data_IF_403886187457
#
_entry.id   IF_403886187457
#
_cell.length_a   1.000
_cell.length_b   1.000
_cell.length_c   1.000
_cell.angle_alpha   90.00
_cell.angle_beta   90.00
_cell.angle_gamma   90.00
#
_symmetry.space_group_name_H-M   'P 1'
#
loop_
_entity.id
_entity.type
_entity.pdbx_description
1 polymer ?
#
# COMPACT_ATOMS: atom_id res chain seq x y z
N UNK A 1 16.38 -5.85 21.36
CA UNK A 1 17.65 -4.60 21.97
C UNK A 1 17.72 -3.87 20.61
N UNK A 2 18.18 -2.77 20.84
CA UNK A 2 18.22 -1.88 19.74
C UNK A 2 20.14 -1.62 19.82
N UNK A 3 20.52 -1.06 18.53
CA UNK A 3 21.70 -0.51 18.33
C UNK A 3 22.52 0.93 18.93
N UNK A 4 23.54 1.69 18.90
CA UNK A 4 23.44 2.91 19.41
C UNK A 4 23.24 4.06 18.27
N UNK A 5 22.40 3.39 17.45
CA UNK A 5 21.79 4.89 16.57
C UNK A 5 20.12 4.68 16.66
N UNK A 6 19.81 3.70 17.45
CA UNK A 6 18.20 3.36 18.59
C UNK A 6 17.81 2.51 17.40
N UNK A 7 18.25 1.94 16.24
CA UNK A 7 17.87 1.18 15.40
C UNK A 7 17.12 -0.11 16.15
N UNK A 8 15.94 -1.05 15.87
CA UNK A 8 15.78 -2.10 16.41
C UNK A 8 16.32 -3.24 15.91
N UNK A 9 17.49 -3.94 16.56
CA UNK A 9 17.97 -5.07 16.32
C UNK A 9 18.25 -6.84 16.55
N UNK A 10 17.10 -6.21 17.64
CA UNK A 10 16.42 -7.84 18.27
C UNK A 10 15.40 -7.52 18.53
N UNK A 11 14.33 -8.75 18.32
CA UNK A 11 13.33 -8.69 19.22
C UNK A 11 12.72 -10.35 19.79
N UNK A 12 12.83 -10.66 20.69
CA UNK A 12 12.03 -12.02 21.50
C UNK A 12 10.68 -11.76 21.90
N UNK A 13 10.01 -12.56 21.41
CA UNK A 13 8.54 -12.71 22.25
C UNK A 13 8.54 -13.71 23.56
N UNK A 14 8.17 -13.16 24.64
CA UNK A 14 7.86 -13.40 25.98
C UNK A 14 6.79 -15.05 25.90
N UNK A 15 5.30 -14.46 25.31
CA UNK A 15 4.52 -15.38 25.06
C UNK A 15 5.22 -16.78 23.67
N UNK A 16 5.90 -16.36 23.37
CA UNK A 16 5.99 -17.86 22.25
C UNK A 16 8.32 -17.05 21.98
N UNK A 17 8.87 -18.17 22.53
CA UNK A 17 9.88 -18.45 22.78
C UNK A 17 10.49 -18.96 21.76
N UNK A 18 10.13 -19.69 20.71
CA UNK A 18 9.93 -19.84 19.33
C UNK A 18 9.67 -18.45 18.41
N UNK A 19 9.67 -17.35 18.69
CA UNK A 19 9.39 -16.49 17.64
C UNK A 19 10.47 -15.40 18.24
N UNK A 20 11.50 -15.32 17.20
CA UNK A 20 12.26 -13.95 17.63
C UNK A 20 12.98 -13.52 16.15
N UNK A 21 13.42 -12.03 16.17
CA UNK A 21 13.80 -11.42 14.73
C UNK A 21 15.04 -10.68 15.26
N UNK A 22 15.96 -10.72 14.13
CA UNK A 22 17.15 -9.89 14.22
C UNK A 22 16.87 -8.85 12.46
N UNK A 23 17.53 -8.13 12.94
CA UNK A 23 17.95 -6.74 12.00
C UNK A 23 19.19 -6.12 11.49
N UNK A 24 19.50 -6.11 10.54
CA UNK A 24 20.75 -5.69 10.41
C UNK A 24 21.18 -4.42 9.40
N UNK A 25 21.28 -3.23 9.49
CA UNK A 25 21.64 -1.97 8.90
C UNK A 25 22.80 -1.42 7.87
N UNK A 26 22.75 -0.59 6.93
CA UNK A 26 23.62 0.37 6.75
C UNK A 26 24.06 0.84 7.64
N UNK A 27 25.39 1.70 7.19
CA UNK A 27 25.72 3.37 7.90
C UNK A 27 24.64 4.45 8.04
N UNK A 28 23.92 4.05 6.76
CA UNK A 28 22.71 4.77 6.49
C UNK A 28 21.07 4.69 7.22
N UNK A 29 21.27 3.74 8.34
CA UNK A 29 20.19 3.16 9.07
C UNK A 29 18.95 2.29 8.04
N UNK A 30 19.41 2.01 6.92
CA UNK A 30 18.81 0.83 5.95
C UNK A 30 18.98 -0.24 6.20
N UNK A 31 17.99 -1.16 6.25
CA UNK A 31 17.44 -2.47 6.73
C UNK A 31 18.38 -3.08 5.34
N UNK A 32 19.31 -3.72 5.94
CA UNK A 32 20.08 -4.93 5.26
C UNK A 32 19.34 -6.35 5.12
N UNK A 33 19.43 -6.69 6.38
CA UNK A 33 18.84 -7.89 6.58
C UNK A 33 18.10 -8.66 7.75
N UNK A 34 16.71 -9.11 7.31
CA UNK A 34 16.10 -9.90 8.39
C UNK A 34 16.04 -11.31 8.15
N UNK A 35 16.12 -11.27 9.51
CA UNK A 35 16.27 -12.89 9.94
C UNK A 35 15.35 -12.88 11.13
N UNK A 36 14.89 -14.06 11.12
CA UNK A 36 13.61 -14.82 12.10
C UNK A 36 13.31 -16.16 11.37
N UNK A 37 12.51 -15.96 12.46
CA UNK A 37 10.92 -17.49 12.74
C UNK A 37 10.27 -16.95 11.45
N UNK A 38 9.98 -16.09 11.14
CA UNK A 38 8.76 -16.19 9.78
C UNK A 38 9.42 -14.44 9.51
N UNK A 39 9.56 -14.30 7.59
CA UNK A 39 9.06 -15.51 6.57
C UNK A 39 10.17 -15.94 6.55
N UNK A 40 11.75 -16.44 7.16
CA UNK A 40 12.95 -16.37 7.03
C UNK A 40 13.63 -15.20 6.63
N UNK A 41 14.88 -15.60 6.32
CA UNK A 41 16.21 -14.36 6.02
C UNK A 41 15.71 -13.87 4.63
N UNK A 42 15.46 -12.59 4.61
CA UNK A 42 15.35 -11.67 3.69
C UNK A 42 16.46 -10.30 4.14
N UNK A 43 16.96 -10.59 2.58
CA UNK A 43 18.37 -9.33 2.09
C UNK A 43 17.71 -8.51 1.05
N UNK A 44 18.13 -7.54 1.43
CA UNK A 44 17.59 -5.83 1.03
C UNK A 44 19.54 -5.20 0.46
N UNK A 45 19.30 -4.83 -1.31
CA UNK A 45 20.66 -3.50 -1.18
C UNK A 45 20.44 -2.29 -1.64
N UNK A 46 20.99 -1.36 -1.54
CA UNK A 46 20.52 -0.65 -1.88
C UNK A 46 22.15 0.40 -3.07
N UNK A 47 21.78 0.98 -3.46
CA UNK A 47 22.06 2.01 -4.37
C UNK A 47 22.47 3.16 -3.08
N UNK A 48 23.58 4.45 -3.62
CA UNK A 48 23.68 5.11 -2.85
C UNK A 48 22.46 6.48 -2.64
N UNK A 49 21.12 6.61 -3.67
CA UNK A 49 20.07 7.33 -3.65
C UNK A 49 18.79 6.51 -2.58
N UNK A 50 19.15 5.44 -2.07
CA UNK A 50 18.38 4.54 -1.51
C UNK A 50 17.39 3.30 -2.25
N UNK A 51 17.51 3.60 -3.75
CA UNK A 51 16.87 2.65 -4.14
C UNK A 51 17.39 1.06 -4.34
N UNK A 52 15.90 0.23 -3.36
CA UNK A 52 16.66 -1.23 -3.74
C UNK A 52 17.31 -1.54 -5.04
N UNK A 53 17.83 -2.96 -4.68
CA UNK A 53 18.78 -3.42 -5.40
C UNK A 53 18.73 -4.77 -5.75
N UNK A 54 18.31 -5.89 -7.07
CA UNK A 54 18.06 -7.07 -7.01
C UNK A 54 19.25 -7.25 -7.92
N UNK A 55 20.19 -8.12 -7.65
CA UNK A 55 21.32 -8.92 -8.41
C UNK A 55 22.28 -7.90 -9.34
N UNK A 56 22.26 -8.61 -10.75
CA UNK A 56 22.80 -7.47 -11.65
C UNK A 56 22.03 -6.98 -12.95
N UNK A 57 20.83 -7.30 -12.65
CA UNK A 57 19.30 -6.85 -13.56
C UNK A 57 18.82 -5.55 -12.97
N UNK A 58 19.10 -4.70 -12.52
CA UNK A 58 18.99 -3.38 -11.56
C UNK A 58 18.54 -2.36 -12.15
N UNK A 59 17.39 -1.67 -12.80
CA UNK A 59 17.45 -0.57 -13.95
C UNK A 59 16.26 0.43 -13.15
N UNK A 60 17.50 1.42 -12.53
CA UNK A 60 17.56 2.30 -11.68
C UNK A 60 17.94 3.82 -12.77
N UNK A 61 17.08 4.44 -13.11
CA UNK A 61 17.08 5.48 -14.62
C UNK A 61 16.39 6.88 -13.70
N UNK A 62 17.09 7.95 -13.94
CA UNK A 62 16.94 9.42 -13.02
C UNK A 62 16.41 9.26 -11.87
N UNK A 63 17.11 8.24 -11.01
CA UNK A 63 16.33 7.95 -9.57
C UNK A 63 15.35 7.27 -9.75
N UNK A 64 14.80 6.57 -10.87
CA UNK A 64 13.45 5.98 -10.64
C UNK A 64 13.64 4.32 -10.78
N UNK A 65 13.04 3.45 -10.09
CA UNK A 65 13.18 2.07 -10.35
C UNK A 65 12.63 1.32 -11.44
N UNK A 66 13.10 1.12 -12.40
CA UNK A 66 11.94 0.76 -13.64
C UNK A 66 12.06 -0.47 -13.84
N UNK A 67 12.34 -1.56 -12.69
CA UNK A 67 12.28 -2.94 -13.06
C UNK A 67 13.14 -3.64 -11.64
N UNK A 68 12.02 -3.97 -10.73
CA UNK A 68 12.42 -4.91 -9.58
C UNK A 68 12.04 -6.15 -9.33
N UNK A 69 11.99 -7.41 -8.68
CA UNK A 69 11.40 -8.60 -8.88
C UNK A 69 11.01 -9.04 -9.95
N UNK A 70 10.95 -9.24 -10.99
CA UNK A 70 10.35 -9.20 -12.46
C UNK A 70 9.68 -8.06 -12.57
N UNK A 71 9.13 -7.16 -11.52
CA UNK A 71 8.14 -6.19 -11.66
C UNK A 71 8.77 -4.91 -12.93
N UNK A 72 8.22 -4.57 -13.64
CA UNK A 72 8.51 -3.29 -14.57
C UNK A 72 7.65 -2.37 -14.00
N UNK A 73 8.02 -0.87 -13.97
CA UNK A 73 7.54 0.58 -13.90
C UNK A 73 7.84 1.26 -15.75
N UNK A 74 6.85 2.37 -15.72
CA UNK A 74 7.38 3.30 -16.94
C UNK A 74 6.77 4.08 -16.19
N UNK A 75 7.35 5.53 -15.83
CA UNK A 75 7.03 6.85 -15.44
C UNK A 75 6.61 8.28 -16.81
N UNK A 76 5.87 8.77 -16.27
CA UNK A 76 5.65 10.19 -17.05
C UNK A 76 6.89 11.29 -17.15
N UNK A 77 6.89 12.32 -17.82
CA UNK A 77 7.94 13.35 -17.51
C UNK A 77 8.04 14.23 -16.10
N UNK A 78 7.00 14.14 -15.26
CA UNK A 78 6.65 14.41 -13.96
C UNK A 78 7.24 13.58 -12.65
N UNK A 79 7.69 12.22 -13.26
CA UNK A 79 8.08 10.63 -12.31
C UNK A 79 6.96 10.02 -11.91
N UNK A 80 5.40 9.98 -12.57
CA UNK A 80 4.47 9.36 -11.65
C UNK A 80 4.32 8.39 -12.38
N UNK A 81 4.42 6.97 -12.02
CA UNK A 81 3.96 5.81 -12.29
C UNK A 81 2.61 5.71 -13.05
N UNK A 82 3.04 5.51 -14.25
CA UNK A 82 1.94 5.53 -15.55
C UNK A 82 1.47 3.81 -16.22
N UNK A 83 2.31 3.16 -15.82
CA UNK A 83 2.09 1.75 -16.22
C UNK A 83 3.05 0.65 -14.93
N UNK A 84 2.48 -0.18 -14.50
CA UNK A 84 3.36 -1.64 -13.81
C UNK A 84 2.96 -2.62 -14.71
N UNK A 85 4.12 -3.68 -14.73
CA UNK A 85 4.00 -4.58 -15.31
C UNK A 85 4.32 -5.71 -14.51
N UNK A 86 3.98 -6.80 -13.82
CA UNK A 86 4.30 -8.53 -13.01
C UNK A 86 4.37 -9.50 -14.00
N UNK A 87 4.02 -9.42 -14.74
CA UNK A 87 4.34 -10.67 -16.49
C UNK A 87 2.99 -11.40 -16.43
N UNK A 88 2.24 -11.30 -15.21
CA UNK A 88 0.84 -11.45 -15.26
C UNK A 88 0.10 -10.60 -15.43
N UNK A 89 -0.43 -9.29 -15.00
CA UNK A 89 -1.20 -8.29 -15.14
C UNK A 89 -0.56 -6.94 -15.32
N UNK A 90 -1.00 -6.17 -15.82
CA UNK A 90 -0.50 -4.59 -15.95
C UNK A 90 -1.95 -4.07 -15.90
N UNK A 91 -0.84 -2.67 -15.11
CA UNK A 91 -1.87 -1.71 -14.53
C UNK A 91 -1.24 -0.31 -15.59
N UNK A 92 -2.35 0.49 -15.45
CA UNK A 92 -2.09 1.93 -16.20
C UNK A 92 -2.85 3.08 -15.18
N UNK A 93 -2.77 3.92 -15.11
CA UNK A 93 -2.56 4.51 -13.85
C UNK A 93 -2.92 6.19 -14.49
N UNK A 94 -3.70 6.90 -14.41
CA UNK A 94 -4.12 8.34 -14.52
C UNK A 94 -4.18 9.04 -13.92
N UNK A 95 -3.74 10.35 -13.87
CA UNK A 95 -3.51 11.37 -13.28
C UNK A 95 -4.04 13.12 -13.70
N UNK A 96 -5.30 13.56 -12.54
CA UNK A 96 -5.40 14.83 -13.05
C UNK A 96 -4.20 15.96 -13.00
N UNK A 97 -4.63 17.17 -12.95
CA UNK A 97 -3.81 18.74 -13.37
C UNK A 97 -2.84 18.70 -11.93
N UNK A 98 -3.51 18.07 -11.01
CA UNK A 98 -3.24 18.63 -9.48
C UNK A 98 -2.32 17.31 -9.05
N UNK A 99 -1.79 16.22 -9.87
CA UNK A 99 -1.10 15.18 -9.55
C UNK A 99 -1.49 14.37 -8.75
N UNK A 100 -2.78 14.33 -8.74
CA UNK A 100 -3.95 12.93 -8.14
C UNK A 100 -4.30 11.95 -8.66
N UNK A 101 -4.01 10.38 -8.18
CA UNK A 101 -4.28 9.64 -8.97
C UNK A 101 -6.41 9.13 -9.54
N UNK A 102 -6.43 9.71 -10.39
CA UNK A 102 -7.82 9.51 -11.09
C UNK A 102 -8.46 8.13 -11.48
N UNK A 103 -7.82 7.24 -11.88
CA UNK A 103 -7.98 5.75 -12.00
C UNK A 103 -6.82 5.02 -12.31
N UNK A 104 -7.20 4.24 -12.33
CA UNK A 104 -6.41 2.57 -12.20
C UNK A 104 -6.84 1.58 -13.28
N UNK A 105 -6.27 1.34 -14.18
CA UNK A 105 -6.80 -0.24 -15.06
C UNK A 105 -6.08 -1.19 -14.93
N UNK A 106 -6.63 -2.49 -13.99
CA UNK A 106 -5.67 -3.39 -14.01
C UNK A 106 -6.11 -4.49 -15.53
N UNK A 107 -4.97 -5.09 -16.12
CA UNK A 107 -5.46 -5.92 -17.35
C UNK A 107 -4.87 -6.88 -17.15
N UNK A 108 -5.34 -8.15 -16.92
CA UNK A 108 -4.41 -9.37 -16.92
C UNK A 108 -4.54 -10.28 -18.64
N UNK A 109 -3.05 -10.60 -18.18
CA UNK A 109 -2.84 -11.31 -19.71
C UNK A 109 -3.78 -12.28 -19.58
N UNK A 110 -4.47 -13.35 -19.20
CA UNK A 110 -5.61 -14.18 -19.27
C UNK A 110 -6.86 -12.98 -19.82
N UNK A 111 -7.34 -13.58 -20.73
CA UNK A 111 -7.95 -12.94 -21.36
C UNK A 111 -9.75 -13.32 -20.88
N UNK A 112 -9.33 -14.79 -20.25
CA UNK A 112 -10.83 -14.93 -19.18
C UNK A 112 -10.67 -14.48 -17.74
N UNK A 113 -9.86 -13.71 -17.85
CA UNK A 113 -10.17 -12.63 -16.14
C UNK A 113 -10.60 -11.52 -16.64
N UNK A 114 -11.81 -10.62 -15.98
CA UNK A 114 -11.78 -9.48 -16.44
C UNK A 114 -10.54 -8.14 -15.96
N UNK A 115 -10.63 -7.38 -16.73
CA UNK A 115 -9.83 -6.24 -16.14
C UNK A 115 -10.81 -5.39 -15.48
N UNK A 116 -10.20 -5.25 -14.55
CA UNK A 116 -10.90 -4.08 -13.08
C UNK A 116 -10.46 -2.74 -13.42
N UNK A 117 -11.09 -1.52 -13.81
CA UNK A 117 -11.18 -0.29 -13.98
C UNK A 117 -11.85 0.58 -12.71
N UNK A 118 -10.59 1.36 -11.73
CA UNK A 118 -10.91 1.88 -10.67
C UNK A 118 -11.06 3.14 -10.92
N UNK A 119 -11.98 4.30 -10.64
CA UNK A 119 -11.82 5.93 -10.55
C UNK A 119 -11.97 6.08 -9.21
N UNK A 120 -11.12 6.97 -9.00
CA UNK A 120 -11.03 8.15 -7.91
C UNK A 120 -12.00 9.59 -7.94
N UNK A 121 -12.56 9.72 -6.50
CA UNK A 121 -13.02 11.48 -6.99
C UNK A 121 -12.27 12.30 -5.69
N UNK A 122 -12.36 13.37 -5.96
CA UNK A 122 -10.92 14.34 -4.59
C UNK A 122 -12.13 15.11 -4.07
N UNK A 123 -12.18 15.48 -3.07
CA UNK A 123 -12.88 17.49 -3.05
C UNK A 123 -11.67 18.17 -3.41
N UNK A 124 -11.79 19.54 -2.90
CA UNK A 124 -11.25 20.58 -2.65
C UNK A 124 -9.78 20.56 -2.41
N UNK A 125 -9.83 19.98 -1.14
CA UNK A 125 -8.74 19.82 -0.13
C UNK A 125 -7.24 18.43 -0.95
N UNK A 126 -7.89 17.68 -1.50
CA UNK A 126 -7.51 16.73 -2.50
C UNK A 126 -7.46 15.40 -1.31
N UNK A 127 -8.70 15.48 -0.66
CA UNK A 127 -8.94 14.08 0.29
C UNK A 127 -10.01 13.39 -0.68
N UNK A 128 -9.44 12.21 -0.62
CA UNK A 128 -10.77 11.22 -1.83
C UNK A 128 -11.59 10.79 -1.14
N UNK A 129 -12.78 11.44 -1.78
CA UNK A 129 -14.42 11.30 -1.31
C UNK A 129 -14.80 10.02 -2.39
N UNK A 130 -14.56 9.63 -3.31
CA UNK A 130 -14.92 8.29 -3.51
C UNK A 130 -14.01 7.44 -4.00
N UNK A 131 -14.03 5.93 -4.48
CA UNK A 131 -13.55 4.86 -5.24
C UNK A 131 -14.78 4.28 -6.17
N UNK A 132 -14.79 4.33 -7.67
CA UNK A 132 -15.87 2.74 -7.94
C UNK A 132 -14.69 2.60 -8.49
N UNK A 133 -15.10 0.98 -8.27
CA UNK A 133 -14.89 -0.37 -9.08
C UNK A 133 -15.44 -1.19 -10.23
N UNK A 134 -15.50 -1.23 -11.37
CA UNK A 134 -16.28 -1.95 -12.30
C UNK A 134 -14.94 -2.64 -12.75
N UNK A 135 -15.76 -3.86 -13.30
CA UNK A 135 -15.02 -5.07 -13.66
C UNK A 135 -15.46 -5.49 -15.82
N UNK A 136 -14.57 -5.62 -16.56
CA UNK A 136 -15.03 -5.60 -18.22
C UNK A 136 -14.43 -7.03 -18.49
N UNK A 137 -15.23 -7.63 -19.30
CA UNK A 137 -14.93 -8.72 -19.91
C UNK A 137 -15.15 -8.62 -21.13
N UNK A 138 -14.42 -8.74 -22.20
CA UNK A 138 -14.73 -8.47 -23.75
C UNK A 138 -15.14 -7.28 -24.01
N UNK A 139 -14.68 -6.38 -23.57
CA UNK A 139 -14.71 -4.94 -23.67
C UNK A 139 -16.33 -4.83 -23.19
N UNK A 140 -17.36 -5.23 -22.11
CA UNK A 140 -18.34 -5.50 -21.57
C UNK A 140 -18.64 -5.38 -20.10
N UNK A 141 -19.32 -4.71 -19.29
CA UNK A 141 -19.65 -4.47 -17.73
C UNK A 141 -19.70 -5.98 -17.37
N UNK A 142 -18.76 -6.27 -16.75
CA UNK A 142 -19.46 -7.61 -15.53
C UNK A 142 -20.31 -7.18 -14.17
N UNK A 143 -21.20 -7.09 -13.88
CA UNK A 143 -22.13 -6.65 -12.98
C UNK A 143 -22.28 -5.55 -12.91
N UNK A 144 -22.68 -4.84 -11.78
CA UNK A 144 -22.72 -3.34 -10.94
C UNK A 144 -21.64 -3.04 -10.86
N UNK A 145 -20.99 -1.73 -10.86
CA UNK A 145 -20.03 -0.65 -10.45
C UNK A 145 -20.11 -0.61 -9.12
N UNK A 146 -18.83 -1.26 -8.27
CA UNK A 146 -19.36 -0.96 -7.02
C UNK A 146 -18.38 0.60 -6.23
N UNK A 147 -19.18 1.30 -5.61
CA UNK A 147 -18.50 2.33 -4.87
C UNK A 147 -18.32 2.77 -3.67
N UNK A 148 -17.50 2.84 -2.94
CA UNK A 148 -17.10 3.28 -2.02
C UNK A 148 -16.97 4.77 -1.51
N UNK A 149 -17.83 4.84 -0.51
CA UNK A 149 -17.36 6.88 -0.04
C UNK A 149 -16.56 7.00 1.35
N UNK A 150 -16.17 7.48 0.88
CA UNK A 150 -15.18 8.39 2.38
C UNK A 150 -15.82 10.01 3.04
N UNK A 151 -15.53 9.34 4.30
CA UNK A 151 -16.15 10.47 4.76
C UNK A 151 -14.84 11.19 5.82
N UNK A 152 -14.79 12.38 6.17
CA UNK A 152 -13.94 13.30 6.51
C UNK A 152 -13.83 13.93 7.69
N UNK A 153 -13.22 13.98 8.83
CA UNK A 153 -13.11 14.96 9.66
C UNK A 153 -11.67 15.93 9.83
N UNK A 154 -11.88 17.07 9.09
CA UNK A 154 -10.17 17.63 8.71
C UNK A 154 -9.57 17.01 7.55
N UNK A 155 -8.48 16.31 8.35
CA UNK A 155 -8.02 15.04 6.98
C UNK A 155 -7.59 13.72 7.70
N UNK A 156 -9.04 13.52 8.77
CA UNK A 156 -8.73 12.10 9.45
C UNK A 156 -10.11 11.36 9.15
N UNK A 157 -9.84 10.36 8.23
CA UNK A 157 -10.62 9.15 8.15
C UNK A 157 -11.67 8.85 9.05
N UNK A 158 -13.28 9.56 8.66
CA UNK A 158 -13.70 8.80 10.13
C UNK A 158 -14.52 7.65 8.98
N UNK A 159 -14.99 7.64 8.17
CA UNK A 159 -15.78 6.86 7.65
C UNK A 159 -15.49 5.79 5.80
N UNK A 160 -15.56 4.82 5.88
CA UNK A 160 -16.00 4.06 4.67
C UNK A 160 -17.15 3.55 4.34
N UNK A 161 -18.26 3.89 3.60
CA UNK A 161 -19.47 3.33 3.39
C UNK A 161 -19.36 2.51 2.01
N UNK A 162 -19.02 1.59 2.34
CA UNK A 162 -19.53 0.30 0.74
C UNK A 162 -21.05 -0.24 0.50
N UNK A 163 -21.27 0.60 -0.37
CA UNK A 163 -23.01 0.29 -0.63
C UNK A 163 -23.67 1.15 0.56
N UNK A 164 -24.50 0.49 1.43
CA UNK A 164 -25.23 1.09 2.90
C UNK A 164 -24.38 0.65 4.13
N UNK A 165 -23.38 0.13 4.05
CA UNK A 165 -22.43 -0.53 5.38
C UNK A 165 -21.23 0.19 5.58
N UNK A 166 -21.27 1.47 6.34
CA UNK A 166 -20.37 1.37 7.13
C UNK A 166 -19.37 1.25 7.74
N UNK A 167 -17.77 1.43 7.60
CA UNK A 167 -16.95 1.08 8.30
C UNK A 167 -16.49 2.52 9.13
N UNK A 168 -16.79 2.60 10.67
CA UNK A 168 -16.14 3.46 11.21
C UNK A 168 -15.12 3.62 12.04
N UNK A 169 -13.54 4.68 11.73
CA UNK A 169 -12.76 4.49 12.38
C UNK A 169 -12.85 5.30 14.08
N UNK A 170 -12.63 4.75 14.77
CA UNK A 170 -12.34 5.28 16.24
C UNK A 170 -10.68 5.46 16.40
N UNK A 171 -10.55 6.93 17.03
CA UNK A 171 -9.58 7.49 17.61
C UNK A 171 -9.24 7.76 18.73
N UNK A 172 -7.96 7.76 19.06
CA UNK A 172 -7.65 7.99 20.53
C UNK A 172 -7.89 8.97 21.45
N UNK A 173 -7.55 9.78 20.15
CA UNK A 173 -8.07 11.71 20.87
C UNK A 173 -7.85 12.45 19.40
N UNK A 174 -7.92 13.45 19.42
CA UNK A 174 -8.71 14.22 18.57
C UNK A 174 -7.66 14.69 17.19
N UNK A 175 -5.99 14.61 17.68
CA UNK A 175 -4.92 15.08 17.27
C UNK A 175 -4.54 13.64 16.76
N UNK A 176 -4.70 12.52 16.93
CA UNK A 176 -4.74 10.90 16.14
C UNK A 176 -4.86 11.19 15.04
N UNK A 177 -4.10 10.37 14.41
CA UNK A 177 -4.32 9.98 13.30
C UNK A 177 -4.50 8.41 12.44
N UNK A 178 -3.49 7.72 14.16
CA UNK A 178 -3.60 6.23 13.85
C UNK A 178 -5.00 5.51 14.73
N UNK A 179 -5.77 5.29 13.66
CA UNK A 179 -6.82 4.60 14.28
C UNK A 179 -6.30 3.71 15.31
N UNK A 180 -7.46 3.35 16.51
CA UNK A 180 -7.47 2.76 17.69
C UNK A 180 -8.42 1.14 17.30
N UNK A 181 -9.52 1.88 16.64
CA UNK A 181 -10.50 0.62 16.43
C UNK A 181 -11.32 1.00 15.12
N UNK A 182 -11.51 0.05 14.60
CA UNK A 182 -12.63 -0.42 13.14
C UNK A 182 -14.44 -0.66 13.86
N UNK A 183 -14.75 -0.28 12.99
CA UNK A 183 -16.58 -0.52 13.94
C UNK A 183 -17.05 -0.98 12.34
N UNK A 184 -17.46 -2.02 12.25
CA UNK A 184 -18.44 -2.36 11.05
C UNK A 184 -19.52 -2.70 11.27
N UNK A 185 -20.28 -2.42 10.17
CA UNK A 185 -21.84 -2.12 10.51
C UNK A 185 -22.66 -0.98 11.24
N UNK A 186 -23.71 -1.17 11.77
CA UNK A 186 -24.85 -0.37 12.06
C UNK A 186 -25.40 -1.70 13.35
N UNK A 187 -26.72 -2.49 13.00
CA UNK A 187 -27.37 -3.17 13.54
C UNK A 187 -26.29 -3.88 14.08
N UNK A 188 -25.47 -4.81 13.83
CA UNK A 188 -24.52 -6.07 14.56
C UNK A 188 -23.45 -5.55 14.42
N UNK A 189 -22.43 -4.15 15.14
CA UNK A 189 -21.64 -3.96 14.82
C UNK A 189 -20.31 -4.93 15.57
N UNK A 190 -19.51 -4.75 14.28
CA UNK A 190 -18.42 -5.55 14.61
C UNK A 190 -17.31 -5.19 14.78
N UNK A 191 -15.90 -5.17 16.04
CA UNK A 191 -14.90 -4.18 16.45
C UNK A 191 -13.82 -5.47 16.15
N UNK A 192 -12.97 -4.37 15.39
CA UNK A 192 -11.68 -4.91 14.69
C UNK A 192 -10.63 -3.47 15.71
N UNK A 193 -9.70 -4.12 16.38
CA UNK A 193 -8.61 -3.03 16.78
C UNK A 193 -7.48 -3.17 16.19
N UNK A 194 -6.45 -2.33 16.14
CA UNK A 194 -5.49 -1.98 15.54
C UNK A 194 -4.51 -2.05 16.33
N UNK A 195 -3.44 -2.81 15.47
CA UNK A 195 -2.22 -3.23 16.51
C UNK A 195 -1.25 -3.02 15.74
N UNK A 196 -0.55 -1.93 16.21
CA UNK A 196 1.05 -1.83 15.40
C UNK A 196 1.96 -1.85 15.81
N UNK A 197 2.93 -2.19 14.79
CA UNK A 197 4.68 -3.00 15.64
C UNK A 197 5.17 -1.49 15.56
N UNK A 198 6.17 -1.61 16.71
CA UNK A 198 7.03 -0.72 16.94
C UNK A 198 7.27 0.31 16.05
N UNK A 199 7.99 -0.03 14.84
CA UNK A 199 8.07 0.68 13.31
C UNK A 199 6.62 1.33 13.29
N UNK A 200 5.41 1.05 13.34
CA UNK A 200 4.53 2.00 12.73
C UNK A 200 3.58 1.02 11.59
N UNK A 201 3.76 -0.22 11.33
CA UNK A 201 3.49 -1.05 10.64
C UNK A 201 2.14 -1.82 11.28
#
# INVERSE_FOLDING_TARGET
>A
DYDYRNNLVREERDDNPFSWYRWQYDSAGRLLVQDGTLPGQEQWRWDAAGNPLEGAAEKVTHNRLTQLNGIRWRYDIHGRTVEKDNGQTRWHYRYDGEHRLTEVISQPRDRNRPQTEVSFRYDPLGRRISKTRRQMLGGQPTGKPVTTRFVWEGFRLLQEVHGDEPLTYVYSDQDSYDPLARIDGVDAPEIFWFHCQPNGT
#
